data_IF_828194645030
#
_entry.id   IF_828194645030
#
_cell.length_a   1.000
_cell.length_b   1.000
_cell.length_c   1.000
_cell.angle_alpha   90.00
_cell.angle_beta   90.00
_cell.angle_gamma   90.00
#
_symmetry.space_group_name_H-M   'P 1'
#
loop_
_entity.id
_entity.type
_entity.pdbx_description
1 polymer ?
#
# COMPACT_ATOMS: atom_id res chain seq x y z
N UNK A 1 -18.32 11.83 36.14
CA UNK A 1 -16.56 11.65 35.34
C UNK A 1 -17.29 12.87 33.67
N UNK A 2 -16.47 14.08 33.77
CA UNK A 2 -16.29 14.44 32.59
C UNK A 2 -15.76 14.17 31.78
N UNK A 3 -16.09 13.57 30.45
CA UNK A 3 -15.71 12.98 28.96
C UNK A 3 -14.94 14.81 28.44
N UNK A 4 -13.74 15.20 28.99
CA UNK A 4 -13.80 15.95 27.82
C UNK A 4 -13.78 15.64 26.38
N UNK A 5 -14.17 16.41 25.81
CA UNK A 5 -13.95 16.02 24.16
C UNK A 5 -12.62 16.39 23.49
N UNK A 6 -11.92 15.22 23.99
CA UNK A 6 -10.61 15.66 23.51
C UNK A 6 -10.18 15.95 22.03
N UNK A 7 -9.77 17.30 21.49
CA UNK A 7 -9.51 17.97 20.35
C UNK A 7 -8.13 17.02 20.08
N UNK A 8 -8.24 16.51 18.87
CA UNK A 8 -7.26 16.12 18.42
C UNK A 8 -6.45 17.36 17.70
N UNK A 9 -5.18 17.05 18.06
CA UNK A 9 -4.24 18.39 17.52
C UNK A 9 -4.04 18.37 15.97
N UNK A 10 -3.50 18.99 15.22
CA UNK A 10 -3.28 19.10 13.69
C UNK A 10 -2.02 18.04 13.50
N UNK A 11 -0.90 17.79 14.35
CA UNK A 11 -0.05 16.68 14.13
C UNK A 11 -0.27 15.70 14.32
N UNK A 12 -1.72 15.33 15.53
CA UNK A 12 -1.81 14.12 15.71
C UNK A 12 -3.29 13.47 13.84
N UNK A 13 -3.56 14.93 13.78
CA UNK A 13 -4.42 14.93 12.40
C UNK A 13 -3.84 14.17 11.61
N UNK A 14 -2.97 14.87 10.96
CA UNK A 14 -2.26 14.60 9.97
C UNK A 14 -1.48 12.86 9.82
N UNK A 15 -0.52 12.64 11.33
CA UNK A 15 -0.66 10.94 11.13
C UNK A 15 -1.92 10.28 10.91
N UNK A 16 -2.91 10.23 11.56
CA UNK A 16 -4.38 9.71 11.29
C UNK A 16 -4.73 9.90 10.08
N UNK A 17 -4.23 10.92 9.05
CA UNK A 17 -4.55 11.31 7.60
C UNK A 17 -3.76 10.40 6.69
N UNK A 18 -2.34 10.19 7.04
CA UNK A 18 -1.67 8.81 6.62
C UNK A 18 -1.92 8.01 6.36
N UNK A 19 -2.29 7.21 8.14
CA UNK A 19 -2.82 6.36 8.11
C UNK A 19 -3.94 5.58 6.86
N UNK A 20 -5.36 6.80 6.65
CA UNK A 20 -6.19 6.44 5.45
C UNK A 20 -5.45 6.25 4.62
N UNK A 21 -4.43 7.08 3.16
CA UNK A 21 -3.78 6.79 2.60
C UNK A 21 -3.10 5.17 2.43
N UNK A 22 -2.66 5.01 3.84
CA UNK A 22 -1.75 3.80 3.72
C UNK A 22 -2.79 2.76 3.89
N UNK A 23 -3.48 2.65 4.48
CA UNK A 23 -4.69 1.54 4.38
C UNK A 23 -4.91 1.48 3.11
N UNK A 24 -5.90 2.76 2.23
CA UNK A 24 -6.58 2.41 1.04
C UNK A 24 -5.07 1.63 0.42
N UNK A 25 -3.70 1.97 0.26
CA UNK A 25 -2.90 0.98 -0.72
C UNK A 25 -2.75 -0.17 -0.08
N UNK A 26 -3.07 -0.69 0.71
CA UNK A 26 -2.91 -1.80 1.18
C UNK A 26 -4.20 -2.76 1.32
N UNK A 27 -5.23 -2.21 0.99
CA UNK A 27 -6.30 -2.73 0.24
C UNK A 27 -5.97 -2.78 -1.15
N UNK A 28 -5.97 -1.97 -1.91
CA UNK A 28 -5.51 -1.85 -3.24
C UNK A 28 -4.44 -2.74 -3.51
N UNK A 29 -3.54 -3.39 -2.99
CA UNK A 29 -2.51 -4.59 -3.16
C UNK A 29 -3.01 -5.79 -2.77
N UNK A 30 -3.70 -5.56 -2.39
CA UNK A 30 -4.69 -7.70 -1.69
C UNK A 30 -5.45 -7.79 -2.68
N UNK A 31 -6.16 -6.97 -3.45
CA UNK A 31 -7.12 -6.76 -4.42
C UNK A 31 -7.07 -6.67 -5.76
N UNK A 32 -6.75 -5.52 -5.91
CA UNK A 32 -7.02 -5.07 -7.39
C UNK A 32 -6.02 -5.55 -8.36
N UNK A 33 -4.64 -4.79 -7.45
CA UNK A 33 -3.27 -5.29 -8.15
C UNK A 33 -3.28 -6.30 -8.93
N UNK A 34 -3.53 -7.56 -8.28
CA UNK A 34 -3.07 -9.02 -8.34
C UNK A 34 -3.84 -9.34 -9.86
N UNK A 35 -4.72 -9.05 -9.80
CA UNK A 35 -5.92 -8.43 -10.92
C UNK A 35 -5.40 -8.45 -12.11
N UNK A 36 -5.28 -6.81 -11.74
CA UNK A 36 -4.75 -5.92 -13.39
C UNK A 36 -3.11 -6.61 -13.66
N UNK A 37 -2.27 -7.07 -12.71
CA UNK A 37 -1.25 -8.17 -12.59
C UNK A 37 -1.43 -9.50 -13.68
N UNK A 38 -2.87 -10.35 -13.48
CA UNK A 38 -2.90 -11.49 -13.90
C UNK A 38 -3.55 -10.76 -15.10
N UNK A 39 -3.97 -9.89 -15.55
CA UNK A 39 -4.62 -9.51 -16.85
C UNK A 39 -3.53 -9.19 -17.87
N UNK A 40 -2.84 -8.69 -17.36
CA UNK A 40 -1.65 -8.28 -17.99
C UNK A 40 -0.23 -9.10 -18.59
N UNK A 41 -0.27 -10.47 -17.53
CA UNK A 41 0.41 -11.41 -17.95
C UNK A 41 -0.10 -11.87 -18.81
N UNK A 42 -1.52 -12.28 -18.84
CA UNK A 42 -2.27 -13.23 -19.49
C UNK A 42 -2.18 -12.69 -20.98
N UNK A 43 -2.69 -10.97 -21.53
CA UNK A 43 -2.42 -10.63 -22.41
C UNK A 43 -0.68 -10.67 -23.35
N UNK A 44 0.22 -11.14 -21.95
CA UNK A 44 1.26 -10.95 -22.63
C UNK A 44 2.15 -12.99 -22.88
N UNK A 45 1.16 -13.80 -22.95
CA UNK A 45 0.94 -14.99 -23.26
C UNK A 45 1.73 -15.68 -21.88
N UNK A 46 1.80 -15.31 -20.65
CA UNK A 46 1.87 -16.41 -19.77
C UNK A 46 0.91 -16.95 -19.42
N UNK A 47 1.10 -18.66 -18.89
CA UNK A 47 0.22 -19.50 -18.76
C UNK A 47 -0.51 -19.26 -17.12
N UNK A 48 -1.46 -19.01 -16.36
CA UNK A 48 -2.05 -18.75 -15.38
C UNK A 48 -1.07 -19.58 -14.25
N UNK A 49 -0.33 -20.81 -14.30
CA UNK A 49 0.53 -21.06 -13.69
C UNK A 49 1.46 -20.70 -13.61
N UNK A 50 2.10 -19.56 -14.46
CA UNK A 50 3.45 -18.98 -14.03
C UNK A 50 3.25 -17.71 -13.55
N UNK A 51 2.02 -17.41 -13.75
CA UNK A 51 1.91 -15.95 -13.17
C UNK A 51 1.68 -15.85 -11.94
N UNK A 52 0.76 -16.78 -11.67
CA UNK A 52 0.86 -16.90 -10.05
C UNK A 52 1.99 -16.91 -9.33
N UNK A 53 3.11 -18.13 -9.92
CA UNK A 53 4.48 -18.30 -9.36
C UNK A 53 4.77 -17.34 -9.63
N UNK A 54 5.02 -16.10 -10.90
CA UNK A 54 5.71 -15.07 -10.83
C UNK A 54 5.29 -13.97 -9.82
N UNK A 55 4.06 -14.05 -9.28
CA UNK A 55 3.59 -13.15 -8.34
C UNK A 55 4.20 -13.40 -6.98
N UNK A 56 3.96 -14.56 -6.69
CA UNK A 56 4.26 -15.30 -5.56
C UNK A 56 5.98 -14.81 -4.97
N UNK A 57 6.60 -15.43 -6.33
CA UNK A 57 7.90 -14.90 -6.12
C UNK A 57 8.44 -13.17 -5.71
N UNK A 58 7.51 -12.36 -6.52
CA UNK A 58 7.65 -11.01 -6.52
C UNK A 58 7.20 -10.63 -4.79
N UNK A 59 6.15 -11.03 -4.21
CA UNK A 59 6.29 -10.80 -3.10
C UNK A 59 6.47 -11.50 -1.74
N UNK A 60 7.37 -12.46 -2.11
CA UNK A 60 8.48 -12.95 -1.60
C UNK A 60 9.82 -12.03 -1.48
N UNK A 61 9.85 -11.95 -2.53
CA UNK A 61 11.41 -11.09 -2.47
C UNK A 61 10.98 -9.82 -1.94
N UNK A 62 9.83 -9.03 -1.73
CA UNK A 62 9.47 -7.83 -1.08
C UNK A 62 9.02 -8.26 0.25
N UNK A 63 9.27 -9.55 0.92
CA UNK A 63 9.19 -9.85 1.82
C UNK A 63 10.70 -10.22 2.78
N UNK A 64 11.29 -10.60 1.95
CA UNK A 64 12.89 -11.14 2.58
C UNK A 64 13.85 -9.60 2.63
N UNK A 65 13.26 -8.76 1.40
CA UNK A 65 14.08 -7.91 1.40
C UNK A 65 13.69 -6.54 2.65
N UNK A 66 12.49 -6.69 2.90
CA UNK A 66 11.31 -5.90 3.86
C UNK A 66 12.20 -6.50 5.64
N UNK A 67 12.72 -7.46 5.80
CA UNK A 67 12.79 -8.09 6.81
C UNK A 67 14.35 -7.67 6.86
N UNK A 68 15.10 -7.57 6.00
CA UNK A 68 16.68 -7.50 5.91
C UNK A 68 16.58 -5.68 6.32
N UNK A 69 15.86 -5.00 5.40
CA UNK A 69 15.82 -3.66 5.86
C UNK A 69 15.38 -3.20 7.02
N UNK A 70 14.05 -4.09 7.73
CA UNK A 70 13.20 -3.31 8.82
C UNK A 70 14.62 -2.78 10.35
N UNK A 71 15.19 -4.15 10.49
CA UNK A 71 16.21 -3.73 11.64
C UNK A 71 17.53 -2.46 11.23
N UNK A 72 17.73 -2.22 9.86
CA UNK A 72 18.52 -1.17 9.21
C UNK A 72 17.88 0.20 9.94
N UNK A 73 16.51 0.29 8.94
CA UNK A 73 15.61 0.92 8.84
C UNK A 73 14.91 1.73 10.12
N UNK A 74 14.64 0.86 10.96
CA UNK A 74 14.66 0.94 12.27
C UNK A 74 15.88 1.70 13.42
N UNK A 75 16.90 1.04 13.29
CA UNK A 75 17.91 2.12 13.96
C UNK A 75 18.22 3.26 13.42
N UNK A 76 18.13 3.42 12.11
CA UNK A 76 18.03 5.27 11.47
C UNK A 76 17.06 6.24 11.49
N UNK A 77 15.65 5.38 12.04
CA UNK A 77 14.37 6.11 12.48
C UNK A 77 14.79 6.60 14.24
N UNK A 78 15.86 5.85 14.73
CA UNK A 78 16.28 6.32 16.59
C UNK A 78 17.62 6.93 16.37
N UNK A 79 17.64 7.55 14.70
CA UNK A 79 18.89 8.47 14.87
C UNK A 79 18.41 10.16 14.70
N UNK A 80 18.87 11.05 15.67
CA UNK A 80 18.45 12.73 15.05
C UNK A 80 18.27 13.00 13.89
N UNK A 81 17.31 13.98 13.50
CA UNK A 81 17.28 14.40 11.81
C UNK A 81 17.19 13.42 10.49
N UNK A 82 17.92 11.86 11.00
CA UNK A 82 17.29 10.95 9.87
C UNK A 82 15.75 10.95 9.72
N UNK A 83 15.38 10.69 10.67
CA UNK A 83 13.19 10.07 10.51
C UNK A 83 13.07 10.61 9.18
N UNK A 84 12.39 11.70 9.38
CA UNK A 84 12.06 12.49 8.34
C UNK A 84 12.62 12.39 6.88
N UNK A 85 13.79 12.81 6.49
CA UNK A 85 14.27 12.45 5.16
C UNK A 85 14.05 11.20 4.76
N UNK A 86 14.46 9.91 5.42
CA UNK A 86 14.52 8.67 4.90
C UNK A 86 12.84 8.39 4.92
N UNK A 87 12.11 9.06 5.87
CA UNK A 87 10.24 8.55 5.45
C UNK A 87 9.75 8.75 4.32
N UNK A 88 10.41 10.13 4.15
CA UNK A 88 9.56 10.86 2.86
C UNK A 88 10.55 10.58 1.26
N UNK A 89 11.63 9.74 1.47
CA UNK A 89 12.43 9.25 0.65
C UNK A 89 11.55 8.18 0.22
N UNK A 90 11.46 7.23 1.15
CA UNK A 90 10.63 5.66 1.11
C UNK A 90 9.42 6.26 0.53
N UNK A 91 8.44 6.56 1.44
CA UNK A 91 7.18 7.52 0.71
C UNK A 91 7.17 7.70 -0.76
N UNK A 92 8.40 8.92 -1.21
CA UNK A 92 7.96 9.14 -3.22
C UNK A 92 8.13 7.87 -3.59
N UNK A 93 9.20 6.44 -3.02
CA UNK A 93 9.40 5.79 -3.72
C UNK A 93 8.22 5.04 -3.76
N UNK A 94 7.88 4.82 -2.87
CA UNK A 94 6.28 3.86 -3.12
C UNK A 94 5.20 5.10 -4.15
N UNK A 95 5.18 6.16 -3.54
CA UNK A 95 4.12 6.80 -4.85
C UNK A 95 4.54 6.76 -6.11
N UNK A 96 5.76 6.95 -6.56
CA UNK A 96 6.06 6.95 -7.91
C UNK A 96 5.86 5.66 -8.30
N UNK A 97 6.09 4.50 -7.43
CA UNK A 97 6.25 3.23 -8.04
C UNK A 97 4.32 3.11 -8.27
N UNK A 98 3.54 3.68 -7.29
CA UNK A 98 1.98 3.69 -7.77
C UNK A 98 1.79 4.17 -9.03
N UNK A 99 2.34 5.51 -9.34
CA UNK A 99 2.29 5.77 -10.81
C UNK A 99 2.48 5.00 -12.16
N UNK A 100 3.75 4.74 -11.91
CA UNK A 100 4.71 3.84 -12.79
C UNK A 100 4.27 2.09 -13.39
N UNK A 101 3.07 2.04 -12.22
CA UNK A 101 2.58 0.98 -12.08
C UNK A 101 1.49 0.97 -13.44
N UNK A 102 1.00 1.91 -13.31
CA UNK A 102 -0.26 2.00 -14.20
C UNK A 102 -0.04 2.15 -15.49
N UNK A 103 1.44 2.94 -16.13
CA UNK A 103 2.27 2.91 -17.10
C UNK A 103 2.86 1.88 -17.58
N UNK A 104 3.14 0.66 -16.60
CA UNK A 104 3.54 -0.24 -17.48
C UNK A 104 3.30 -1.17 -18.32
N UNK A 105 3.75 -1.27 -19.62
CA UNK A 105 3.36 -1.75 -20.83
C UNK A 105 4.00 -3.30 -20.96
N UNK A 106 4.28 -3.73 -20.06
CA UNK A 106 4.77 -5.39 -20.13
C UNK A 106 4.12 -6.02 -18.54
N UNK A 107 4.08 -6.85 -18.40
CA UNK A 107 3.70 -7.70 -17.06
C UNK A 107 5.23 -7.99 -16.17
N UNK A 108 6.48 -8.20 -16.74
CA UNK A 108 7.58 -8.03 -16.42
C UNK A 108 8.23 -6.63 -15.65
N UNK A 109 7.53 -5.15 -16.61
CA UNK A 109 7.89 -4.00 -16.34
C UNK A 109 6.96 -3.55 -14.72
N UNK A 110 5.43 -4.34 -14.76
CA UNK A 110 4.81 -4.23 -13.60
C UNK A 110 5.36 -5.15 -12.50
N UNK A 111 5.80 -5.95 -12.59
CA UNK A 111 6.44 -6.81 -11.20
C UNK A 111 7.86 -5.72 -10.76
N UNK A 112 8.59 -6.10 -11.62
CA UNK A 112 9.91 -5.00 -11.16
C UNK A 112 9.58 -3.75 -10.14
N UNK A 113 8.38 -3.15 -11.02
CA UNK A 113 8.06 -1.65 -10.26
C UNK A 113 7.04 -1.76 -9.16
N UNK A 114 6.13 -3.10 -8.99
CA UNK A 114 5.78 -3.40 -8.18
C UNK A 114 6.53 -3.69 -6.61
N UNK A 115 7.70 -4.74 -6.97
CA UNK A 115 8.29 -5.01 -5.46
C UNK A 115 8.96 -3.24 -5.47
N UNK A 116 9.80 -2.29 -6.19
CA UNK A 116 10.14 -1.53 -5.76
C UNK A 116 9.33 -0.28 -4.77
N UNK A 117 8.08 -0.35 -5.63
CA UNK A 117 6.44 0.58 -4.88
C UNK A 117 6.37 -0.07 -3.63
N UNK A 118 6.55 -1.36 -3.45
CA UNK A 118 5.95 -2.17 -1.66
C UNK A 118 7.34 -1.91 -0.74
N UNK A 119 8.21 -2.11 -1.40
CA UNK A 119 9.57 -1.83 -0.38
C UNK A 119 9.92 -0.29 0.06
N UNK A 120 9.47 0.73 -1.12
CA UNK A 120 9.74 1.95 -0.23
C UNK A 120 8.44 2.55 0.64
N UNK A 121 6.79 1.60 0.29
CA UNK A 121 5.85 1.82 1.18
C UNK A 121 6.56 0.90 2.70
N UNK A 122 7.07 -0.40 2.59
CA UNK A 122 7.30 -0.90 3.74
C UNK A 122 8.12 0.01 4.57
N UNK A 123 9.05 0.22 3.76
CA UNK A 123 9.91 1.34 4.10
C UNK A 123 9.41 2.10 4.83
N UNK A 124 8.23 3.24 4.47
CA UNK A 124 8.08 4.22 5.05
C UNK A 124 6.99 3.73 6.37
N UNK A 125 6.80 2.78 6.39
CA UNK A 125 5.69 2.20 7.34
C UNK A 125 6.72 1.94 8.81
N UNK A 126 7.80 1.42 8.69
CA UNK A 126 8.39 1.61 9.75
C UNK A 126 9.12 2.95 10.43
N UNK A 127 9.22 4.28 9.66
CA UNK A 127 8.94 5.22 10.29
C UNK A 127 7.92 6.05 10.65
N UNK A 128 6.77 5.54 9.82
CA UNK A 128 5.67 6.12 10.24
C UNK A 128 5.01 5.72 11.49
N UNK A 129 5.11 4.18 11.92
CA UNK A 129 5.09 3.81 13.25
C UNK A 129 6.39 4.16 14.38
N UNK A 130 7.42 4.79 14.51
CA UNK A 130 8.17 5.34 14.88
C UNK A 130 8.28 6.53 15.25
N UNK A 131 6.99 7.38 14.57
CA UNK A 131 6.83 8.88 14.61
C UNK A 131 5.11 9.26 15.46
N UNK A 132 5.33 8.22 15.86
CA UNK A 132 3.68 8.02 16.77
C UNK A 132 4.09 8.91 17.93
N UNK A 133 5.23 8.39 18.71
CA UNK A 133 6.03 8.92 20.32
C UNK A 133 6.26 10.75 19.76
N UNK A 134 6.65 10.83 18.42
CA UNK A 134 6.59 12.44 18.34
C UNK A 134 5.72 13.40 18.11
N UNK A 135 4.64 12.56 17.75
CA UNK A 135 3.12 13.38 17.23
C UNK A 135 2.50 13.26 18.19
N UNK A 136 2.34 12.43 19.40
CA UNK A 136 1.31 12.45 20.72
C UNK A 136 1.98 11.93 21.80
N UNK A 137 1.32 12.31 23.12
CA UNK A 137 1.82 11.96 24.67
C UNK A 137 1.57 10.44 24.57
N UNK A 138 2.52 9.82 25.81
CA UNK A 138 2.06 8.52 26.03
C UNK A 138 0.52 8.10 26.41
N UNK A 139 0.05 9.47 27.23
CA UNK A 139 -0.98 9.21 27.73
C UNK A 139 -2.42 9.13 26.62
N UNK A 140 -2.31 9.53 25.25
CA UNK A 140 -2.94 10.00 24.17
C UNK A 140 -2.57 8.75 22.96
N UNK A 141 -1.63 8.23 23.15
CA UNK A 141 -1.10 7.49 21.76
C UNK A 141 -2.07 5.93 21.53
N UNK A 142 -2.65 5.32 22.59
CA UNK A 142 -4.03 4.76 22.16
C UNK A 142 -4.68 5.01 21.47
N UNK A 143 -5.42 6.08 21.84
CA UNK A 143 -6.40 7.11 21.48
C UNK A 143 -6.56 7.09 20.15
N UNK A 144 -5.01 7.99 19.34
CA UNK A 144 -4.50 8.32 18.62
C UNK A 144 -4.78 7.24 17.75
N UNK A 145 -3.71 6.18 17.94
CA UNK A 145 -3.42 4.79 17.11
C UNK A 145 -4.73 4.68 16.64
N UNK A 146 -6.28 4.19 17.77
CA UNK A 146 -7.43 3.47 17.45
C UNK A 146 -7.67 4.45 16.28
N UNK A 147 -7.81 5.86 16.75
CA UNK A 147 -8.82 6.70 15.67
C UNK A 147 -7.98 6.41 14.12
N UNK A 148 -6.78 6.23 14.14
CA UNK A 148 -5.68 6.30 12.73
C UNK A 148 -6.98 5.03 12.32
N UNK A 149 -6.60 3.78 12.68
CA UNK A 149 -6.97 2.80 12.09
C UNK A 149 -8.42 2.77 11.81
N UNK A 150 -9.36 3.26 12.89
CA UNK A 150 -10.93 3.65 12.24
C UNK A 150 -11.01 4.31 11.28
N UNK A 151 -10.35 5.53 10.95
CA UNK A 151 -10.18 6.51 10.19
C UNK A 151 -9.44 5.73 8.73
N UNK A 152 -8.79 4.95 9.35
CA UNK A 152 -8.15 4.29 8.02
C UNK A 152 -8.77 2.81 7.17
N UNK A 153 -9.26 2.35 7.83
CA UNK A 153 -10.38 1.26 7.37
C UNK A 153 -11.73 1.90 6.88
N UNK A 154 -12.19 3.09 6.94
CA UNK A 154 -13.20 3.85 6.68
C UNK A 154 -12.90 4.30 5.57
N UNK A 155 -11.91 5.20 5.63
CA UNK A 155 -10.78 5.75 4.01
C UNK A 155 -10.74 5.10 2.94
N UNK A 156 -10.36 3.94 3.36
CA UNK A 156 -10.19 2.92 2.56
C UNK A 156 -10.70 2.51 1.66
N UNK A 157 -12.14 2.40 1.95
CA UNK A 157 -13.31 2.35 1.32
C UNK A 157 -13.66 2.61 0.46
N UNK A 158 -13.67 4.28 0.38
CA UNK A 158 -13.80 4.92 -0.81
C UNK A 158 -13.39 4.56 -1.77
N UNK A 159 -11.31 4.64 -2.06
CA UNK A 159 -11.47 4.31 -3.26
C UNK A 159 -11.58 3.25 -3.52
N UNK A 160 -11.10 2.32 -2.82
CA UNK A 160 -11.45 0.91 -3.17
C UNK A 160 -12.89 1.07 -3.96
N UNK A 161 -13.76 1.22 -3.80
CA UNK A 161 -15.25 0.98 -4.06
C UNK A 161 -15.35 1.94 -5.82
N UNK A 162 -14.36 2.98 -5.66
CA UNK A 162 -14.42 3.40 -6.78
C UNK A 162 -13.52 2.68 -7.56
N UNK A 163 -12.70 2.40 -7.24
CA UNK A 163 -11.80 1.19 -8.42
C UNK A 163 -12.65 0.25 -9.11
N UNK A 164 -12.76 -0.48 -8.08
CA UNK A 164 -13.68 -1.79 -7.91
C UNK A 164 -14.73 -1.43 -9.01
N UNK A 165 -15.49 -0.09 -9.17
CA UNK A 165 -16.89 0.33 -9.88
C UNK A 165 -16.03 0.18 -11.23
N UNK A 166 -14.93 0.94 -11.43
CA UNK A 166 -14.66 1.17 -12.35
C UNK A 166 -14.08 0.12 -13.44
N UNK A 167 -13.65 -1.51 -12.29
CA UNK A 167 -12.94 -2.39 -13.06
C UNK A 167 -13.78 -3.40 -13.60
N UNK A 168 -15.09 -3.26 -12.68
CA UNK A 168 -16.36 -3.80 -12.79
C UNK A 168 -17.29 -2.69 -14.30
N UNK A 169 -16.97 -1.62 -14.57
CA UNK A 169 -17.80 -0.61 -15.27
C UNK A 169 -17.18 -1.08 -16.78
N UNK A 170 -15.78 -1.26 -16.58
CA UNK A 170 -14.82 -1.49 -18.13
C UNK A 170 -15.20 -2.84 -18.52
N UNK A 171 -15.44 -3.82 -17.76
CA UNK A 171 -15.58 -4.87 -17.90
C UNK A 171 -17.25 -4.91 -18.71
N UNK A 172 -18.23 -4.46 -18.47
CA UNK A 172 -19.84 -4.35 -18.93
C UNK A 172 -19.43 -3.49 -20.49
N UNK A 173 -18.42 -2.61 -20.39
CA UNK A 173 -18.12 -2.02 -21.90
C UNK A 173 -17.38 -2.61 -22.50
N UNK A 174 -16.44 -3.71 -22.75
CA UNK A 174 -15.31 -4.20 -23.62
C UNK A 174 -15.44 -5.13 -23.88
N UNK A 175 -14.76 -6.19 -24.71
CA UNK A 175 -14.91 -7.50 -25.04
C UNK A 175 -13.57 -8.07 -23.76
N UNK A 176 -14.02 -7.91 -22.53
CA UNK A 176 -13.38 -8.71 -21.69
C UNK A 176 -14.40 -9.94 -21.24
N UNK A 177 -14.28 -10.56 -21.72
CA UNK A 177 -15.61 -11.83 -21.73
C UNK A 177 -15.18 -12.42 -20.86
N UNK A 178 -15.07 -12.45 -19.82
CA UNK A 178 -15.40 -13.92 -18.49
C UNK A 178 -15.74 -14.98 -18.73
N UNK A 179 -16.58 -15.55 -20.65
CA UNK A 179 -17.80 -16.01 -20.76
C UNK A 179 -16.60 -17.53 -21.36
N UNK A 180 -15.10 -16.94 -21.40
CA UNK A 180 -14.74 -18.09 -22.03
C UNK A 180 -13.58 -19.19 -20.90
N UNK A 181 -14.05 -19.30 -19.91
CA UNK A 181 -13.94 -19.66 -18.54
C UNK A 181 -14.53 -20.88 -18.45
N UNK A 182 -15.88 -21.40 -19.15
CA UNK A 182 -16.47 -22.51 -19.15
C UNK A 182 -17.01 -23.67 -20.16
N UNK A 183 -15.77 -23.43 -21.09
CA UNK A 183 -15.51 -24.37 -22.25
C UNK A 183 -14.30 -25.03 -22.35
N UNK A 184 -13.43 -25.92 -21.29
CA UNK A 184 -13.09 -27.08 -21.60
C UNK A 184 -12.65 -27.63 -19.86
#
# INVERSE_FOLDING_TARGET
MKTEKFKVTPLERAWILYDVGNSAFVLMIATLVPIFFNALAEAGGVSKVDYLAYWGYASSIVTVVTAILGPILGTLADTKGFKKPIFMLCLFVGVIGCCAMGLAGTWLAFLVIFIIAKIGYSGSLVFYDSMLGDVTTPERMDMVSSRGYAWGYIGSCVPFVVCLALVLGSSVGGPVSYTHLRAH
#
